data_IF_275795102694
#
_entry.id   IF_275795102694
#
_cell.length_a   1.000
_cell.length_b   1.000
_cell.length_c   1.000
_cell.angle_alpha   90.00
_cell.angle_beta   90.00
_cell.angle_gamma   90.00
#
_symmetry.space_group_name_H-M   'P 1'
#
loop_
_entity.id
_entity.type
_entity.pdbx_description
1 polymer ?
#
# COMPACT_ATOMS: atom_id res chain seq x y z
N UNK A 1 -35.82 -73.07 -41.67
CA UNK A 1 -35.72 -73.77 -40.60
C UNK A 1 -35.88 -72.69 -39.23
N UNK A 2 -37.43 -72.64 -38.84
CA UNK A 2 -37.38 -72.01 -37.69
C UNK A 2 -37.11 -70.57 -38.14
N UNK A 3 -37.91 -69.21 -37.73
CA UNK A 3 -39.20 -69.11 -36.91
C UNK A 3 -39.14 -68.70 -35.64
N UNK A 4 -39.21 -67.42 -34.92
CA UNK A 4 -40.27 -66.97 -34.27
C UNK A 4 -39.75 -66.13 -32.87
N UNK A 5 -40.13 -64.53 -33.11
CA UNK A 5 -40.49 -64.12 -32.03
C UNK A 5 -40.80 -64.14 -30.79
N UNK A 6 -40.02 -63.26 -29.67
CA UNK A 6 -41.00 -63.10 -28.27
C UNK A 6 -40.35 -62.34 -27.93
N UNK A 7 -40.01 -60.86 -27.51
CA UNK A 7 -41.32 -60.47 -26.52
C UNK A 7 -40.28 -59.57 -25.47
N UNK A 8 -40.33 -58.29 -25.78
CA UNK A 8 -39.65 -57.77 -24.23
C UNK A 8 -40.99 -57.18 -23.17
N UNK A 9 -40.74 -57.51 -22.25
CA UNK A 9 -41.98 -57.10 -20.98
C UNK A 9 -41.30 -55.83 -20.33
N UNK A 10 -42.19 -55.16 -19.74
CA UNK A 10 -41.87 -53.88 -19.31
C UNK A 10 -42.08 -53.95 -17.73
N UNK A 11 -41.00 -53.74 -17.12
CA UNK A 11 -41.44 -53.23 -15.53
C UNK A 11 -41.05 -52.18 -14.86
N UNK A 12 -41.89 -51.52 -15.34
CA UNK A 12 -42.25 -49.60 -14.03
C UNK A 12 -41.62 -49.87 -12.92
N UNK A 13 -40.92 -49.32 -12.29
CA UNK A 13 -40.31 -49.04 -10.59
C UNK A 13 -41.24 -47.99 -10.49
N UNK A 14 -41.72 -47.46 -9.39
CA UNK A 14 -42.63 -46.39 -8.94
C UNK A 14 -41.69 -45.82 -7.90
N UNK A 15 -41.17 -44.48 -7.99
CA UNK A 15 -40.80 -43.68 -6.75
C UNK A 15 -41.33 -42.93 -6.29
N UNK A 16 -42.06 -43.23 -5.06
CA UNK A 16 -42.83 -42.14 -3.93
C UNK A 16 -42.65 -40.95 -4.21
N UNK A 17 -43.63 -40.15 -4.58
CA UNK A 17 -43.90 -38.98 -4.49
C UNK A 17 -43.75 -38.63 -2.72
N UNK A 18 -42.59 -37.62 -2.63
CA UNK A 18 -42.55 -36.91 -0.98
C UNK A 18 -43.28 -35.47 -1.30
N UNK A 19 -44.47 -35.85 -0.47
CA UNK A 19 -45.50 -34.43 -0.32
C UNK A 19 -44.95 -33.42 0.29
N UNK A 20 -44.87 -32.46 -0.40
CA UNK A 20 -44.66 -31.30 0.96
C UNK A 20 -45.69 -30.90 1.66
N UNK A 21 -46.25 -30.79 2.57
CA UNK A 21 -46.86 -30.35 3.57
C UNK A 21 -46.60 -28.74 3.26
N UNK A 22 -47.00 -28.11 2.75
CA UNK A 22 -47.91 -26.70 2.90
C UNK A 22 -47.81 -26.22 4.14
N UNK A 23 -46.47 -25.99 5.16
CA UNK A 23 -46.62 -24.76 6.42
C UNK A 23 -47.50 -23.73 6.15
N UNK A 24 -48.46 -23.04 6.69
CA UNK A 24 -49.64 -22.44 7.25
C UNK A 24 -48.50 -21.84 7.93
N UNK A 25 -48.52 -20.40 7.64
CA UNK A 25 -48.07 -19.24 8.48
C UNK A 25 -48.67 -18.97 10.07
N UNK A 26 -48.07 -19.30 11.07
CA UNK A 26 -48.39 -18.98 12.44
C UNK A 26 -48.74 -17.38 12.28
N UNK A 27 -50.24 -17.53 13.41
CA UNK A 27 -50.19 -16.05 13.79
C UNK A 27 -48.67 -15.75 14.69
N UNK A 28 -49.25 -14.15 14.07
CA UNK A 28 -47.95 -13.56 14.75
C UNK A 28 -47.82 -13.15 15.91
N UNK A 29 -47.20 -13.05 16.89
CA UNK A 29 -46.79 -12.93 18.49
C UNK A 29 -47.09 -11.84 19.17
N UNK A 30 -48.86 -11.87 19.77
CA UNK A 30 -48.90 -11.07 20.06
C UNK A 30 -48.35 -10.11 21.45
N UNK A 31 -47.24 -10.21 21.47
CA UNK A 31 -46.28 -9.56 22.20
C UNK A 31 -44.97 -8.92 21.75
N UNK A 32 -45.07 -7.94 20.90
CA UNK A 32 -44.15 -7.30 20.49
C UNK A 32 -44.38 -6.33 20.75
N UNK A 33 -43.65 -5.41 22.32
CA UNK A 33 -43.41 -4.08 22.73
C UNK A 33 -42.07 -3.77 21.95
N UNK A 34 -42.64 -1.80 21.40
CA UNK A 34 -41.55 -1.41 20.87
C UNK A 34 -39.88 -1.23 22.09
N UNK A 35 -38.89 -1.51 20.72
CA UNK A 35 -37.42 -1.41 21.78
C UNK A 35 -36.94 -0.13 21.21
N UNK A 36 -37.15 0.82 22.35
CA UNK A 36 -36.35 2.28 22.40
C UNK A 36 -34.73 1.67 22.23
N UNK A 37 -33.84 1.99 21.43
CA UNK A 37 -32.97 1.71 21.08
C UNK A 37 -32.68 3.46 20.19
N UNK A 38 -32.15 3.92 21.20
CA UNK A 38 -31.42 5.21 20.52
C UNK A 38 -30.49 5.57 19.39
N UNK A 39 -30.86 5.64 18.08
CA UNK A 39 -30.06 5.39 16.78
C UNK A 39 -29.59 6.78 17.05
N UNK A 40 -28.65 6.77 16.76
CA UNK A 40 -27.36 8.10 17.00
C UNK A 40 -27.61 7.83 14.59
N UNK A 41 -27.55 9.31 14.44
CA UNK A 41 -27.73 9.55 12.83
C UNK A 41 -26.35 8.81 12.22
N UNK A 42 -26.35 8.14 11.57
CA UNK A 42 -25.23 7.49 10.43
C UNK A 42 -24.14 8.87 10.35
N UNK A 43 -23.13 8.58 10.78
CA UNK A 43 -22.31 9.53 10.07
C UNK A 43 -22.06 9.14 8.50
N UNK A 44 -22.44 10.34 7.77
CA UNK A 44 -22.61 9.87 6.54
C UNK A 44 -20.71 9.75 5.87
N UNK A 45 -20.86 8.24 5.88
CA UNK A 45 -19.18 7.80 5.24
C UNK A 45 -19.18 8.12 3.85
N UNK A 46 -17.98 8.82 3.54
CA UNK A 46 -17.88 9.10 1.96
C UNK A 46 -17.99 7.78 1.33
N UNK A 47 -19.08 8.09 -0.23
CA UNK A 47 -19.06 7.26 -0.95
C UNK A 47 -17.73 6.87 -1.82
N UNK A 48 -18.44 5.61 -2.46
CA UNK A 48 -17.11 5.64 -3.54
C UNK A 48 -17.34 5.88 -5.24
N UNK A 49 -17.55 7.07 -5.15
CA UNK A 49 -18.36 7.84 -6.14
C UNK A 49 -17.71 8.98 -6.47
N UNK A 50 -17.65 10.00 -7.57
CA UNK A 50 -17.36 11.19 -7.77
C UNK A 50 -19.06 12.31 -7.31
N UNK A 51 -18.91 13.10 -6.57
CA UNK A 51 -19.64 14.01 -6.56
C UNK A 51 -20.23 14.75 -8.06
N UNK A 52 -21.60 14.36 -8.48
CA UNK A 52 -22.42 15.25 -9.93
C UNK A 52 -21.35 14.81 -10.86
N UNK A 53 -20.32 14.13 -11.30
CA UNK A 53 -19.56 13.50 -12.04
C UNK A 53 -20.50 13.21 -13.55
N UNK A 54 -20.94 14.14 -14.48
CA UNK A 54 -21.33 13.52 -15.82
C UNK A 54 -20.21 13.50 -16.77
N UNK A 55 -20.31 12.13 -17.02
CA UNK A 55 -19.59 11.52 -18.52
C UNK A 55 -20.07 11.64 -19.73
N UNK A 56 -19.85 12.00 -20.76
CA UNK A 56 -20.22 11.77 -21.98
C UNK A 56 -20.47 10.39 -21.95
N UNK A 57 -21.11 9.70 -23.40
CA UNK A 57 -21.19 8.73 -23.61
C UNK A 57 -19.80 7.68 -24.48
N UNK A 58 -19.21 8.49 -25.00
CA UNK A 58 -17.84 8.61 -25.67
C UNK A 58 -16.65 8.48 -24.81
N UNK A 59 -17.28 8.79 -23.28
CA UNK A 59 -15.89 8.73 -22.41
C UNK A 59 -15.13 8.04 -21.97
N UNK A 60 -13.43 7.93 -22.16
CA UNK A 60 -12.80 6.40 -22.22
C UNK A 60 -12.69 6.44 -20.77
N UNK A 61 -12.46 5.35 -20.12
CA UNK A 61 -11.81 5.03 -18.62
C UNK A 61 -10.64 4.10 -19.34
N UNK A 62 -9.22 4.97 -18.43
CA UNK A 62 -8.03 4.19 -19.11
C UNK A 62 -7.27 4.10 -17.71
N UNK A 63 -6.64 3.11 -17.42
CA UNK A 63 -5.62 2.90 -16.21
C UNK A 63 -4.09 2.81 -16.67
N UNK A 64 -3.36 2.80 -15.65
CA UNK A 64 -2.47 2.52 -15.63
C UNK A 64 -1.56 3.01 -14.29
N UNK A 65 -0.51 2.03 -13.71
CA UNK A 65 0.29 1.98 -12.84
C UNK A 65 1.35 1.11 -12.89
N UNK A 66 1.76 0.65 -11.70
CA UNK A 66 3.21 -0.44 -11.52
C UNK A 66 3.29 -0.59 -10.09
N UNK A 67 4.19 -1.66 -9.90
CA UNK A 67 4.39 -1.07 -7.80
C UNK A 67 4.97 -0.33 -7.75
N UNK A 68 5.85 0.32 -8.00
CA UNK A 68 6.77 1.59 -7.73
C UNK A 68 6.69 2.31 -8.78
N UNK A 69 7.02 4.02 -9.14
CA UNK A 69 7.42 4.66 -9.54
C UNK A 69 9.15 4.47 -9.82
N UNK A 70 9.65 5.59 -10.51
CA UNK A 70 11.01 5.98 -10.27
C UNK A 70 11.18 6.51 -8.69
N UNK A 71 12.31 6.38 -7.91
CA UNK A 71 12.15 6.74 -6.75
C UNK A 71 12.82 8.78 -6.99
N UNK A 72 12.06 8.81 -5.67
CA UNK A 72 12.44 10.22 -5.41
C UNK A 72 13.52 10.51 -4.32
N UNK A 73 14.20 11.53 -4.25
CA UNK A 73 15.06 11.99 -2.74
C UNK A 73 14.57 12.64 -1.55
N UNK A 74 12.82 12.93 -1.70
CA UNK A 74 12.26 13.56 -0.27
C UNK A 74 11.02 12.36 -0.18
N UNK A 75 10.20 12.26 1.07
CA UNK A 75 8.87 11.62 1.57
C UNK A 75 8.14 12.44 0.94
N UNK A 76 6.63 12.23 1.16
CA UNK A 76 5.46 12.41 1.13
C UNK A 76 4.24 12.08 2.15
N UNK A 77 4.75 10.54 2.87
CA UNK A 77 4.65 10.24 4.07
C UNK A 77 5.41 9.53 5.08
N UNK A 78 5.23 9.21 5.43
CA UNK A 78 5.91 8.48 6.93
C UNK A 78 5.54 6.91 7.08
N UNK A 79 5.25 6.65 5.60
CA UNK A 79 5.27 4.89 5.53
C UNK A 79 6.50 4.09 6.00
N UNK A 80 7.35 4.67 5.94
CA UNK A 80 8.73 4.07 5.95
C UNK A 80 9.05 4.10 4.52
N UNK A 81 8.63 3.51 3.62
CA UNK A 81 8.81 3.48 2.08
C UNK A 81 9.20 4.75 1.58
N UNK A 82 10.41 4.56 0.62
CA UNK A 82 10.72 5.33 0.08
C UNK A 82 9.14 6.02 -1.03
N UNK A 83 9.10 7.22 -1.27
CA UNK A 83 8.31 7.68 -2.00
C UNK A 83 9.21 7.84 -3.69
N UNK A 84 7.84 7.66 -4.28
CA UNK A 84 8.39 7.57 -6.01
C UNK A 84 7.34 8.47 -6.58
N UNK A 85 8.24 8.62 -7.97
CA UNK A 85 7.13 9.19 -9.03
C UNK A 85 6.56 8.14 -9.95
N UNK A 86 5.54 9.00 -10.98
CA UNK A 86 5.26 8.22 -11.82
C UNK A 86 4.82 9.72 -13.33
N UNK A 87 5.68 9.56 -13.81
CA UNK A 87 5.02 10.85 -14.89
C UNK A 87 4.03 10.16 -16.22
N UNK A 88 2.87 10.53 -16.09
CA UNK A 88 1.35 10.22 -16.96
C UNK A 88 1.42 10.95 -17.77
N UNK A 89 2.18 10.70 -19.26
CA UNK A 89 1.55 11.21 -20.44
C UNK A 89 0.41 11.09 -21.19
N UNK A 90 -1.18 11.95 -21.25
CA UNK A 90 -2.32 11.45 -21.84
C UNK A 90 -2.43 12.00 -23.26
N UNK A 91 -3.40 10.87 -23.54
CA UNK A 91 -3.29 11.50 -25.18
C UNK A 91 -4.85 10.79 -25.71
N UNK A 92 -5.95 12.08 -25.89
CA UNK A 92 -7.05 11.67 -26.22
C UNK A 92 -7.61 13.08 -26.77
N UNK A 93 -7.53 13.35 -28.09
CA UNK A 93 -8.20 14.80 -28.46
C UNK A 93 -9.52 14.69 -28.37
N UNK A 94 -10.15 13.51 -29.27
CA UNK A 94 -11.33 13.32 -30.07
C UNK A 94 -12.13 12.59 -28.81
N UNK A 95 -11.55 12.10 -27.58
CA UNK A 95 -12.89 11.65 -26.24
C UNK A 95 -12.17 11.95 -24.97
N UNK A 96 -13.23 12.23 -24.42
CA UNK A 96 -12.81 12.92 -22.88
C UNK A 96 -12.34 11.51 -22.10
N UNK A 97 -11.63 11.86 -20.93
CA UNK A 97 -10.82 10.77 -20.49
C UNK A 97 -11.00 10.87 -19.00
N UNK A 98 -11.31 9.82 -18.11
CA UNK A 98 -11.01 9.23 -16.45
C UNK A 98 -10.09 8.70 -16.78
N UNK A 99 -9.52 9.10 -15.14
CA UNK A 99 -7.96 8.03 -15.41
C UNK A 99 -8.42 7.47 -13.71
N UNK A 100 -7.93 6.12 -14.16
CA UNK A 100 -7.90 4.86 -12.74
C UNK A 100 -6.13 5.01 -12.73
N UNK A 101 -5.52 5.39 -11.57
CA UNK A 101 -3.84 5.12 -11.37
C UNK A 101 -3.80 4.39 -10.04
N UNK A 102 -3.37 3.52 -10.42
CA UNK A 102 -2.49 2.40 -8.90
C UNK A 102 -1.24 2.22 -8.72
N UNK A 103 -0.65 2.45 -7.47
CA UNK A 103 0.66 2.06 -7.27
C UNK A 103 1.06 1.71 -5.92
N UNK A 104 1.65 0.73 -5.69
CA UNK A 104 1.61 0.06 -4.10
C UNK A 104 2.63 1.32 -3.15
N UNK A 105 3.37 1.51 -3.67
CA UNK A 105 4.46 2.54 -2.94
C UNK A 105 4.03 4.21 -3.17
N UNK A 106 4.53 4.64 -2.01
CA UNK A 106 4.03 6.31 -1.86
C UNK A 106 4.05 7.07 -3.54
N UNK A 107 3.34 7.26 -4.15
CA UNK A 107 3.43 7.97 -5.29
C UNK A 107 3.16 9.16 -5.56
N UNK A 108 4.03 10.21 -6.54
CA UNK A 108 3.55 11.25 -6.82
C UNK A 108 3.20 10.84 -8.48
N UNK A 109 1.53 11.11 -8.85
CA UNK A 109 1.26 10.75 -10.51
C UNK A 109 1.50 12.41 -11.01
N UNK A 110 2.40 12.82 -11.47
CA UNK A 110 2.73 13.97 -12.55
C UNK A 110 2.17 14.05 -13.62
N UNK A 111 1.29 14.20 -13.49
CA UNK A 111 0.10 13.89 -15.19
C UNK A 111 0.46 15.35 -16.02
N UNK A 112 0.28 15.10 -17.51
CA UNK A 112 0.64 16.05 -18.57
C UNK A 112 -0.50 15.27 -19.94
N UNK A 113 -0.67 16.05 -20.59
CA UNK A 113 -1.61 16.14 -21.89
C UNK A 113 -1.15 16.45 -23.08
N UNK A 114 -1.98 15.99 -24.20
CA UNK A 114 -1.74 16.75 -25.62
C UNK A 114 -2.52 17.64 -25.63
N UNK A 115 -2.37 18.91 -26.63
CA UNK A 115 -3.41 19.84 -26.82
C UNK A 115 -4.66 18.86 -27.69
N UNK A 116 -6.04 19.33 -26.73
CA UNK A 116 -7.40 19.28 -26.89
C UNK A 116 -7.52 17.66 -26.57
N UNK A 117 -6.66 17.30 -25.49
CA UNK A 117 -7.12 16.52 -24.37
C UNK A 117 -7.92 17.16 -23.24
N UNK A 118 -8.95 16.19 -23.05
CA UNK A 118 -9.72 16.74 -21.81
C UNK A 118 -9.72 15.42 -20.66
N UNK A 119 -9.14 15.99 -19.52
CA UNK A 119 -9.11 14.81 -18.33
C UNK A 119 -10.46 15.38 -17.93
N UNK A 120 -11.37 14.32 -17.40
CA UNK A 120 -12.68 14.42 -16.69
C UNK A 120 -12.65 14.17 -15.09
N UNK A 121 -11.88 13.65 -14.86
CA UNK A 121 -11.47 13.01 -13.68
C UNK A 121 -10.78 12.14 -13.36
N UNK A 122 -10.18 11.76 -11.96
CA UNK A 122 -9.19 10.95 -11.50
C UNK A 122 -9.37 10.31 -10.57
N UNK A 123 -9.49 9.12 -10.73
CA UNK A 123 -9.39 7.78 -9.23
C UNK A 123 -7.84 7.70 -8.89
N UNK A 124 -7.07 7.52 -7.59
CA UNK A 124 -6.12 7.17 -7.47
C UNK A 124 -6.34 6.53 -6.56
N UNK A 125 -5.05 5.55 -6.28
CA UNK A 125 -4.99 3.78 -5.30
C UNK A 125 -3.80 3.57 -4.98
N UNK A 126 -3.17 3.10 -4.03
CA UNK A 126 -2.39 2.47 -3.97
C UNK A 126 -2.36 1.63 -2.36
N UNK A 127 -1.26 1.43 -2.10
CA UNK A 127 -0.89 0.89 -0.34
C UNK A 127 -0.58 2.26 0.12
N UNK A 128 0.05 2.62 -0.11
CA UNK A 128 0.78 3.77 0.27
C UNK A 128 0.05 5.33 -0.28
N UNK A 129 0.22 6.19 0.44
CA UNK A 129 0.41 7.83 0.23
C UNK A 129 0.44 7.79 -1.33
N UNK A 130 -1.20 8.20 -2.16
CA UNK A 130 -0.73 8.86 -3.76
C UNK A 130 -1.24 10.27 -3.53
N UNK A 131 -0.37 11.00 -4.29
CA UNK A 131 -0.55 12.29 -4.92
C UNK A 131 -0.67 12.65 -6.28
N UNK A 132 -1.38 13.45 -6.89
CA UNK A 132 -1.99 13.95 -7.80
C UNK A 132 -1.33 15.76 -8.47
N UNK A 133 -0.45 15.87 -9.14
CA UNK A 133 0.52 16.67 -9.58
C UNK A 133 -0.36 17.00 -11.09
N UNK A 134 0.24 18.28 -11.24
CA UNK A 134 -0.24 18.35 -12.83
C UNK A 134 -1.51 18.93 -12.96
N UNK A 135 -2.60 18.87 -12.47
CA UNK A 135 -3.90 19.01 -13.17
C UNK A 135 -4.46 19.97 -12.66
N UNK A 136 -5.87 20.60 -12.73
CA UNK A 136 -6.64 21.83 -13.31
C UNK A 136 -7.33 21.78 -11.91
N UNK A 137 -7.37 22.77 -10.66
CA UNK A 137 -8.14 22.41 -9.83
C UNK A 137 -9.84 21.99 -9.89
N UNK A 138 -10.13 22.46 -11.43
CA UNK A 138 -11.76 21.79 -11.39
C UNK A 138 -12.18 20.43 -11.97
N UNK A 139 -10.55 19.49 -12.00
CA UNK A 139 -10.74 17.90 -12.49
C UNK A 139 -10.65 17.27 -11.15
N UNK A 140 -11.75 16.86 -10.56
CA UNK A 140 -12.06 16.25 -9.73
C UNK A 140 -11.13 15.10 -9.26
N UNK A 141 -9.99 14.98 -8.26
CA UNK A 141 -9.52 13.55 -7.78
C UNK A 141 -10.04 13.08 -6.68
N UNK A 142 -10.65 11.66 -6.88
CA UNK A 142 -11.01 10.51 -5.91
C UNK A 142 -9.77 9.75 -5.26
N UNK A 143 -9.23 9.83 -4.30
CA UNK A 143 -7.95 9.63 -3.50
C UNK A 143 -8.49 8.58 -2.49
N UNK A 144 -8.30 7.15 -2.73
CA UNK A 144 -8.70 5.85 -1.91
C UNK A 144 -6.95 4.98 -1.72
N UNK A 145 -6.48 4.84 -0.60
CA UNK A 145 -5.35 3.42 -0.27
C UNK A 145 -5.83 3.03 0.80
N UNK A 146 -5.04 2.08 0.97
CA UNK A 146 -5.18 1.45 1.45
C UNK A 146 -4.89 2.06 3.68
N UNK A 147 -3.83 3.10 3.26
CA UNK A 147 -3.43 4.10 4.35
C UNK A 147 -4.56 5.37 4.49
N UNK A 148 -5.08 5.67 3.66
CA UNK A 148 -6.04 6.47 4.22
C UNK A 148 -7.63 6.17 4.33
N UNK A 149 -7.73 4.75 4.29
CA UNK A 149 -8.87 3.80 4.38
C UNK A 149 -9.95 4.42 3.01
N UNK A 150 -9.97 5.03 2.24
CA UNK A 150 -10.36 5.44 1.30
C UNK A 150 -11.61 4.69 1.05
N UNK A 151 -13.04 5.41 0.72
CA UNK A 151 -14.15 4.91 -0.01
C UNK A 151 -14.35 3.64 -0.87
N UNK A 152 -13.24 3.58 -1.55
CA UNK A 152 -13.20 3.20 -3.21
C UNK A 152 -12.21 1.84 -2.34
N UNK A 153 -12.17 1.39 -1.14
CA UNK A 153 -10.72 0.76 -1.11
C UNK A 153 -9.53 0.84 -1.51
N UNK A 154 -8.49 -0.05 -1.84
CA UNK A 154 -7.67 0.31 -2.65
C UNK A 154 -7.22 -1.03 -3.94
N UNK A 155 -6.50 -0.48 -4.73
CA UNK A 155 -5.87 -1.49 -5.84
C UNK A 155 -4.59 -0.60 -6.21
N UNK A 156 -3.59 -1.21 -6.66
CA UNK A 156 -2.45 -0.82 -7.66
C UNK A 156 -2.54 -1.55 -8.90
N UNK A 157 -1.78 -1.02 -9.92
CA UNK A 157 -1.47 -2.18 -11.16
C UNK A 157 -0.50 -2.66 -11.64
N UNK A 158 -0.23 -3.87 -10.57
CA UNK A 158 1.38 -4.59 -11.05
C UNK A 158 1.21 -5.30 -12.28
N UNK A 159 2.25 -6.51 -12.09
CA UNK A 159 2.62 -7.04 -13.82
C UNK A 159 1.70 -8.01 -13.68
N UNK A 160 0.17 -8.34 -12.95
CA UNK A 160 -0.91 -9.06 -12.57
C UNK A 160 -1.73 -8.67 -12.00
N UNK A 161 -1.35 -8.94 -10.95
CA UNK A 161 -2.09 -8.25 -9.36
C UNK A 161 -3.48 -7.57 -9.35
N UNK A 162 -4.59 -8.08 -8.92
CA UNK A 162 -5.60 -7.10 -8.87
C UNK A 162 -6.42 -6.40 -9.95
N UNK A 163 -5.98 -6.57 -11.10
CA UNK A 163 -6.52 -6.63 -12.85
C UNK A 163 -8.43 -6.91 -12.53
N UNK A 164 -8.88 -7.79 -12.03
CA UNK A 164 -10.11 -8.57 -12.18
C UNK A 164 -10.86 -7.88 -11.12
N UNK A 165 -10.16 -6.62 -10.33
CA UNK A 165 -10.84 -5.63 -9.64
C UNK A 165 -11.28 -4.13 -10.15
N UNK A 166 -10.20 -4.15 -11.21
CA UNK A 166 -10.54 -2.61 -12.02
C UNK A 166 -12.12 -2.45 -12.74
N UNK A 167 -12.45 -3.59 -13.34
CA UNK A 167 -13.78 -3.14 -14.35
C UNK A 167 -15.02 -2.90 -13.31
N UNK A 168 -15.18 -3.90 -12.18
CA UNK A 168 -16.36 -3.55 -11.21
C UNK A 168 -15.89 -2.51 -10.62
N UNK A 169 -15.13 -1.70 -10.25
CA UNK A 169 -14.72 -0.94 -9.23
C UNK A 169 -14.97 0.63 -10.21
N UNK A 170 -14.55 0.54 -11.72
CA UNK A 170 -14.28 1.60 -12.82
C UNK A 170 -15.93 1.70 -12.39
N UNK A 171 -16.81 0.27 -13.25
CA UNK A 171 -18.27 0.03 -13.38
C UNK A 171 -19.15 1.25 -12.28
N UNK A 172 -18.88 0.93 -10.95
CA UNK A 172 -19.27 1.45 -9.80
C UNK A 172 -18.72 2.85 -9.47
N UNK A 173 -18.02 3.28 -9.99
CA UNK A 173 -17.70 5.22 -10.03
C UNK A 173 -17.44 5.69 -11.19
N UNK A 174 -17.63 5.03 -12.55
CA UNK A 174 -17.67 5.81 -13.79
C UNK A 174 -18.79 5.13 -14.85
N UNK A 175 -19.45 4.19 -13.88
CA UNK A 175 -20.55 3.73 -15.00
C UNK A 175 -19.85 2.78 -16.19
N UNK A 176 -18.40 2.56 -16.42
CA UNK A 176 -18.25 2.20 -17.78
C UNK A 176 -16.49 1.42 -17.37
N UNK A 177 -16.27 0.33 -17.95
CA UNK A 177 -15.11 -0.43 -17.65
C UNK A 177 -14.28 0.01 -18.00
N UNK A 178 -12.75 -0.85 -17.92
CA UNK A 178 -11.47 0.04 -18.11
C UNK A 178 -11.65 -0.20 -19.62
N UNK A 179 -10.86 0.91 -20.40
CA UNK A 179 -11.07 0.30 -22.41
C UNK A 179 -9.64 -0.10 -22.40
N UNK A 180 -8.76 0.35 -21.37
CA UNK A 180 -7.37 -0.25 -21.72
C UNK A 180 -6.52 0.25 -20.44
N UNK A 181 -5.11 -0.70 -20.03
CA UNK A 181 -4.31 -0.65 -18.77
C UNK A 181 -3.10 -0.25 -19.77
N UNK A 182 -2.46 0.59 -18.81
CA UNK A 182 -1.24 1.24 -19.80
C UNK A 182 -0.11 1.28 -18.34
N UNK A 183 0.89 -0.42 -18.56
CA UNK A 183 1.54 -0.85 -16.98
C UNK A 183 2.80 0.48 -17.48
N UNK A 184 2.80 1.16 -16.11
CA UNK A 184 4.02 2.36 -16.15
C UNK A 184 5.44 1.59 -16.36
N UNK A 185 6.10 2.25 -17.01
CA UNK A 185 7.47 1.30 -16.63
C UNK A 185 8.61 2.76 -16.70
N UNK A 186 9.76 2.40 -15.89
CA UNK A 186 10.94 3.49 -15.36
C UNK A 186 10.11 4.62 -15.16
N UNK A 187 8.89 4.41 -14.23
CA UNK A 187 8.52 5.49 -13.85
C UNK A 187 7.12 6.71 -14.99
N UNK A 188 6.99 6.30 -16.02
CA UNK A 188 6.02 6.37 -17.15
C UNK A 188 5.45 6.01 -17.37
N UNK A 189 3.91 6.19 -18.17
CA UNK A 189 3.09 5.89 -18.64
C UNK A 189 2.35 6.46 -19.50
N UNK A 190 2.45 5.95 -20.82
CA UNK A 190 1.50 7.10 -22.03
C UNK A 190 0.36 6.41 -22.23
N UNK A 191 -1.25 7.21 -22.38
CA UNK A 191 -2.08 6.57 -21.88
C UNK A 191 -3.15 7.36 -23.16
N UNK A 192 -3.68 6.28 -23.59
CA UNK A 192 -4.57 6.85 -24.95
C UNK A 192 -3.98 6.57 -26.27
N UNK A 193 -4.34 7.48 -27.31
CA UNK A 193 -3.89 7.30 -28.59
C UNK A 193 -2.07 7.93 -28.63
N UNK A 194 -1.87 7.14 -30.00
CA UNK A 194 0.24 7.66 -29.71
C UNK A 194 0.36 8.65 -29.69
N UNK A 195 1.31 8.97 -28.90
CA UNK A 195 1.76 10.42 -28.62
C UNK A 195 2.58 11.15 -30.11
N UNK A 196 1.95 12.13 -30.59
CA UNK A 196 2.67 12.52 -32.02
C UNK A 196 4.14 12.98 -31.53
N UNK A 197 5.02 12.88 -32.60
CA UNK A 197 6.84 13.41 -32.35
C UNK A 197 6.66 14.82 -32.16
N UNK A 198 7.32 15.16 -30.65
CA UNK A 198 7.69 16.40 -30.80
C UNK A 198 6.52 17.24 -29.75
N UNK A 199 5.22 16.68 -29.77
CA UNK A 199 3.93 17.09 -29.20
C UNK A 199 4.47 17.49 -28.31
N UNK A 200 4.25 18.93 -27.82
CA UNK A 200 4.18 19.61 -26.40
C UNK A 200 3.21 19.50 -25.32
N UNK A 201 3.15 18.48 -24.69
CA UNK A 201 2.10 17.98 -23.34
C UNK A 201 2.26 19.23 -22.48
N UNK A 202 0.90 19.37 -22.27
CA UNK A 202 0.36 20.46 -21.14
C UNK A 202 0.18 20.19 -20.12
N UNK A 203 0.99 20.66 -18.83
CA UNK A 203 0.47 20.55 -17.94
C UNK A 203 -0.65 21.76 -16.94
N UNK A 204 -0.76 21.72 -15.52
CA UNK A 204 -1.08 22.80 -14.58
C UNK A 204 -0.49 22.82 -13.74
N UNK A 205 0.31 24.31 -13.39
CA UNK A 205 1.19 24.65 -12.12
C UNK A 205 0.36 24.82 -11.19
N UNK A 206 -1.41 24.62 -11.29
CA UNK A 206 -1.80 24.91 -10.11
C UNK A 206 -1.12 23.55 -8.66
N UNK A 207 -0.73 22.57 -8.94
CA UNK A 207 0.06 21.39 -8.36
C UNK A 207 0.84 21.20 -8.36
N UNK A 208 1.94 21.40 -8.66
CA UNK A 208 3.87 20.82 -8.86
C UNK A 208 4.03 19.83 -8.06
N UNK A 209 4.63 18.53 -8.45
CA UNK A 209 4.99 17.62 -8.32
C UNK A 209 5.78 17.74 -6.51
N UNK A 210 6.70 18.82 -6.24
CA UNK A 210 6.62 18.90 -5.42
C UNK A 210 6.12 19.58 -4.17
N UNK A 211 4.87 19.99 -4.44
CA UNK A 211 4.11 20.77 -3.38
C UNK A 211 3.73 20.05 -2.05
N UNK A 212 4.08 18.74 -2.94
CA UNK A 212 3.67 17.28 -1.98
C UNK A 212 4.44 16.35 -0.83
N UNK A 213 5.80 16.95 -1.03
CA UNK A 213 7.20 17.28 -0.47
C UNK A 213 6.46 17.06 0.90
N UNK A 214 7.07 16.65 2.17
CA UNK A 214 6.85 16.57 3.59
C UNK A 214 8.53 17.41 3.81
N UNK A 215 8.53 18.46 4.24
CA UNK A 215 9.66 19.34 4.52
C UNK A 215 10.02 18.91 5.66
N UNK A 216 8.97 17.98 6.36
CA UNK A 216 9.97 18.13 7.86
C UNK A 216 10.49 16.44 7.61
N UNK A 217 10.25 15.74 6.85
CA UNK A 217 10.64 14.54 6.60
C UNK A 217 12.00 14.50 6.38
N UNK A 218 12.76 13.49 7.15
CA UNK A 218 14.63 13.55 6.46
C UNK A 218 14.35 12.78 4.79
N UNK A 219 15.50 13.03 4.25
CA UNK A 219 16.05 12.56 3.19
C UNK A 219 15.68 11.21 3.21
N UNK A 220 15.29 10.32 1.99
CA UNK A 220 15.37 8.81 1.86
C UNK A 220 16.72 8.34 1.98
N UNK A 221 16.38 6.88 2.41
CA UNK A 221 17.50 5.84 1.47
C UNK A 221 18.88 6.22 2.46
N UNK A 222 19.69 5.77 1.50
CA UNK A 222 21.09 5.83 2.20
C UNK A 222 21.96 7.87 2.10
N UNK A 223 21.02 8.73 1.47
CA UNK A 223 20.88 10.64 1.57
C UNK A 223 20.42 10.64 3.18
N UNK A 224 19.63 9.64 3.41
CA UNK A 224 19.01 10.62 4.96
C UNK A 224 20.08 9.63 5.89
N UNK A 225 20.59 8.62 6.00
CA UNK A 225 21.76 8.30 6.90
C UNK A 225 22.74 9.17 6.62
N UNK A 226 23.24 9.25 5.65
CA UNK A 226 24.53 10.29 5.19
C UNK A 226 24.05 11.83 5.47
N UNK A 227 23.15 12.64 5.67
CA UNK A 227 22.25 13.84 6.48
C UNK A 227 22.25 13.50 8.01
N UNK A 228 21.48 12.61 8.65
CA UNK A 228 21.75 12.17 9.73
C UNK A 228 22.87 12.09 10.55
N UNK A 229 23.83 11.79 9.72
CA UNK A 229 25.56 11.53 10.03
C UNK A 229 26.30 12.79 10.12
N UNK A 230 26.01 13.39 8.83
CA UNK A 230 26.44 14.67 9.12
C UNK A 230 25.84 16.06 9.92
N UNK A 231 24.97 16.45 10.02
CA UNK A 231 24.07 16.36 11.34
C UNK A 231 24.41 16.26 13.15
N UNK A 232 25.09 14.95 12.94
CA UNK A 232 25.33 14.58 14.10
C UNK A 232 24.41 14.13 14.92
N UNK A 233 23.43 13.72 13.80
CA UNK A 233 21.95 12.76 14.64
C UNK A 233 22.34 11.12 14.68
N UNK A 234 23.12 10.30 13.66
CA UNK A 234 24.31 9.48 13.87
C UNK A 234 25.40 9.21 14.23
N UNK A 235 26.03 8.59 14.31
CA UNK A 235 27.48 8.17 13.93
C UNK A 235 27.73 7.08 13.68
N UNK A 236 28.85 6.53 12.79
CA UNK A 236 28.56 4.82 12.80
C UNK A 236 28.72 4.22 14.06
N UNK A 237 28.48 2.72 14.40
CA UNK A 237 28.68 2.09 15.77
C UNK A 237 30.20 1.70 15.43
N UNK A 238 30.64 1.07 16.46
CA UNK A 238 31.82 0.29 16.61
C UNK A 238 31.85 -1.14 17.46
N UNK A 239 32.79 -1.79 17.05
CA UNK A 239 33.12 -2.83 17.98
C UNK A 239 32.48 -2.82 19.55
N UNK A 240 32.79 -1.61 19.67
CA UNK A 240 32.73 -1.40 21.21
C UNK A 240 31.14 -1.31 21.87
N UNK A 241 30.61 -0.93 20.73
CA UNK A 241 28.84 -0.32 21.03
C UNK A 241 28.22 -2.02 20.92
N UNK A 242 28.98 -2.87 20.10
CA UNK A 242 28.32 -4.07 19.91
C UNK A 242 28.63 -5.02 21.04
N UNK A 243 30.14 -4.65 21.84
CA UNK A 243 30.54 -5.32 22.81
C UNK A 243 29.96 -5.01 24.28
N UNK A 244 29.31 -3.66 24.55
CA UNK A 244 28.69 -3.02 25.10
C UNK A 244 27.17 -3.73 25.51
N UNK A 245 26.56 -3.93 24.29
CA UNK A 245 25.17 -4.71 23.82
C UNK A 245 25.15 -5.99 24.43
N UNK A 246 25.88 -6.99 24.13
CA UNK A 246 26.25 -8.04 24.34
C UNK A 246 26.47 -8.26 26.12
N UNK A 247 26.95 -7.38 27.08
CA UNK A 247 27.32 -7.05 28.29
C UNK A 247 25.79 -6.81 28.69
N UNK A 248 25.06 -6.23 28.27
CA UNK A 248 24.41 -5.46 28.76
C UNK A 248 23.18 -6.32 28.74
N UNK A 249 22.82 -7.19 27.50
CA UNK A 249 22.32 -8.57 27.60
C UNK A 249 22.37 -9.07 28.29
N UNK A 250 23.73 -9.81 28.67
CA UNK A 250 23.91 -10.87 29.16
C UNK A 250 23.62 -10.36 30.88
N UNK A 251 23.98 -9.16 31.69
CA UNK A 251 23.74 -8.90 32.89
C UNK A 251 22.25 -9.29 33.21
N UNK A 252 21.53 -8.54 32.34
CA UNK A 252 20.09 -8.70 32.29
C UNK A 252 19.04 -9.90 31.97
N UNK A 253 20.18 -10.92 31.15
CA UNK A 253 19.08 -12.69 30.82
C UNK A 253 19.33 -12.80 32.69
N UNK A 254 17.82 -14.48 32.93
CA UNK A 254 17.67 -14.53 33.61
C UNK A 254 18.68 -15.71 33.71
N UNK A 255 19.36 -15.96 34.96
CA UNK A 255 20.27 -17.25 35.10
C UNK A 255 19.19 -17.81 35.08
N UNK A 256 19.50 -18.86 34.09
CA UNK A 256 19.15 -20.12 33.80
C UNK A 256 20.01 -21.01 34.74
N UNK A 257 19.48 -22.12 35.18
CA UNK A 257 19.95 -22.86 36.05
C UNK A 257 20.23 -24.19 35.40
N UNK A 258 21.39 -23.85 34.21
CA UNK A 258 21.82 -24.74 33.41
C UNK A 258 23.32 -25.61 33.40
N UNK A 259 23.28 -26.71 34.02
CA UNK A 259 25.09 -27.37 33.89
C UNK A 259 25.69 -26.64 33.20
N UNK A 260 27.07 -26.52 33.62
CA UNK A 260 28.32 -25.88 32.34
C UNK A 260 28.75 -26.93 31.37
N UNK A 261 28.79 -27.02 30.31
CA UNK A 261 29.33 -27.64 28.86
C UNK A 261 30.36 -27.62 28.94
N UNK A 262 31.21 -28.50 28.89
CA UNK A 262 32.62 -28.53 29.21
C UNK A 262 33.06 -28.13 27.64
N UNK A 263 34.11 -26.50 27.50
CA UNK A 263 34.16 -26.22 26.34
C UNK A 263 33.48 -25.09 25.89
N UNK A 264 32.37 -24.82 26.63
CA UNK A 264 31.45 -23.83 26.39
C UNK A 264 31.50 -23.05 27.36
N UNK A 265 31.59 -21.53 27.44
CA UNK A 265 31.18 -20.39 27.97
C UNK A 265 29.83 -20.33 28.57
N UNK A 266 29.13 -20.31 29.08
CA UNK A 266 27.46 -20.47 29.43
C UNK A 266 27.22 -18.82 29.76
N UNK A 267 28.58 -18.39 29.95
CA UNK A 267 28.23 -16.41 30.06
C UNK A 267 28.65 -15.57 28.74
N UNK A 268 28.98 -16.60 27.75
CA UNK A 268 29.17 -15.89 25.93
C UNK A 268 28.26 -15.24 25.53
N UNK A 269 27.90 -13.83 26.30
CA UNK A 269 27.57 -12.93 25.44
C UNK A 269 27.45 -12.99 24.19
N UNK A 270 26.21 -13.17 23.29
CA UNK A 270 25.80 -12.89 21.93
C UNK A 270 26.38 -11.71 21.67
N UNK A 271 27.54 -11.45 20.57
CA UNK A 271 27.54 -10.22 19.91
C UNK A 271 26.80 -10.13 18.92
N UNK A 272 26.34 -9.07 18.40
CA UNK A 272 25.57 -9.16 17.54
C UNK A 272 26.56 -8.99 16.12
N UNK A 273 26.79 -9.76 15.32
CA UNK A 273 27.42 -9.05 13.86
C UNK A 273 26.79 -7.72 12.83
N UNK A 274 26.92 -6.93 13.59
CA UNK A 274 26.19 -5.95 13.21
C UNK A 274 27.17 -5.56 11.90
N UNK A 275 26.32 -5.50 10.67
CA UNK A 275 26.78 -4.73 9.43
C UNK A 275 25.82 -3.45 8.73
N UNK A 276 26.63 -2.19 8.68
CA UNK A 276 26.60 -0.46 8.53
C UNK A 276 25.16 -0.51 9.71
N UNK A 277 25.70 -0.77 10.88
CA UNK A 277 25.65 -0.11 12.13
C UNK A 277 25.25 1.45 12.37
N UNK A 278 24.38 2.20 13.04
CA UNK A 278 24.40 3.75 13.44
C UNK A 278 23.97 3.71 15.33
N UNK A 279 24.93 4.48 15.74
CA UNK A 279 24.21 4.88 17.06
C UNK A 279 23.61 6.43 17.37
N UNK A 280 22.21 6.36 17.82
CA UNK A 280 21.53 7.31 18.07
C UNK A 280 22.15 8.44 19.11
N UNK A 281 22.42 9.16 18.38
CA UNK A 281 22.94 10.44 19.47
C UNK A 281 21.94 11.34 20.07
N UNK A 282 20.81 11.94 19.00
CA UNK A 282 20.10 12.65 19.26
C UNK A 282 18.60 12.57 18.72
N UNK A 283 17.43 13.25 19.77
CA UNK A 283 16.23 12.53 19.23
C UNK A 283 16.29 12.84 17.42
N UNK A 284 15.44 11.75 16.21
CA UNK A 284 15.72 12.02 15.06
C UNK A 284 14.49 11.22 14.54
N UNK A 285 14.01 11.23 13.61
CA UNK A 285 13.02 10.11 12.93
C UNK A 285 13.75 9.07 11.90
N UNK A 286 13.47 7.87 11.95
CA UNK A 286 14.26 7.36 10.67
C UNK A 286 14.01 7.75 9.08
N UNK A 287 15.19 7.73 8.90
CA UNK A 287 14.73 7.83 7.08
C UNK A 287 13.55 6.81 6.58
N UNK A 288 13.01 6.58 5.59
CA UNK A 288 12.35 6.18 4.44
C UNK A 288 13.25 5.18 4.05
N UNK A 289 12.89 4.40 3.19
CA UNK A 289 13.67 3.42 2.19
C UNK A 289 14.55 2.53 2.83
N UNK A 290 14.64 2.28 3.93
CA UNK A 290 15.56 1.74 4.89
C UNK A 290 15.13 -0.29 4.35
N UNK A 291 14.76 -0.48 3.69
CA UNK A 291 14.12 -1.76 3.24
C UNK A 291 15.30 -2.53 2.22
N UNK A 292 15.39 -3.96 2.92
CA UNK A 292 16.04 -5.13 2.03
C UNK A 292 17.74 -4.81 2.11
N UNK A 293 18.50 -4.59 1.06
CA UNK A 293 19.91 -4.54 1.07
C UNK A 293 20.17 -2.75 1.66
N UNK A 294 18.97 -2.12 1.64
CA UNK A 294 19.24 -0.79 2.70
C UNK A 294 18.67 -0.67 4.01
N UNK A 295 18.59 -2.05 4.70
CA UNK A 295 18.15 -1.95 6.20
C UNK A 295 19.34 -2.04 6.71
N UNK A 296 19.48 -1.57 7.86
CA UNK A 296 20.72 -1.03 8.93
C UNK A 296 20.52 -1.71 10.12
N UNK A 297 21.18 -1.18 10.81
CA UNK A 297 21.46 -1.48 12.61
C UNK A 297 21.16 0.01 13.22
N UNK A 298 20.07 0.10 13.55
CA UNK A 298 20.18 1.43 14.95
C UNK A 298 20.57 0.73 16.43
N UNK A 299 21.79 1.77 16.86
CA UNK A 299 21.81 1.64 18.61
C UNK A 299 21.32 2.58 19.41
N UNK A 300 20.12 2.52 20.14
CA UNK A 300 19.64 3.40 20.95
C UNK A 300 20.11 3.29 22.45
N UNK A 301 21.12 4.49 22.67
CA UNK A 301 21.60 4.30 23.95
C UNK A 301 20.40 4.97 25.25
N UNK A 302 21.65 4.11 26.19
CA UNK A 302 20.60 4.40 27.64
C UNK A 302 19.97 5.82 27.92
N UNK A 303 19.01 6.62 27.98
CA UNK A 303 18.92 8.19 28.47
C UNK A 303 18.18 8.53 26.74
N UNK A 304 18.91 8.29 25.53
CA UNK A 304 18.75 8.87 24.29
C UNK A 304 16.98 7.99 23.68
N UNK A 305 16.34 8.89 23.30
CA UNK A 305 14.83 8.82 23.17
C UNK A 305 14.61 8.21 21.38
N UNK A 306 13.97 6.69 21.85
CA UNK A 306 13.81 6.23 20.59
C UNK A 306 13.49 7.14 19.11
N UNK A 307 13.93 6.66 18.08
CA UNK A 307 13.64 7.46 17.12
C UNK A 307 12.17 7.12 16.67
N UNK A 308 11.27 8.21 15.89
CA UNK A 308 10.17 8.51 15.51
C UNK A 308 10.15 7.87 14.15
N UNK A 309 9.09 7.35 13.58
CA UNK A 309 8.54 7.15 12.06
C UNK A 309 9.17 5.59 11.87
N UNK A 310 8.98 4.98 10.85
CA UNK A 310 9.10 3.92 10.59
C UNK A 310 10.54 3.32 10.02
N UNK A 311 11.31 2.11 10.93
CA UNK A 311 12.49 1.88 10.12
C UNK A 311 13.02 0.89 9.07
N UNK A 312 11.87 0.63 8.67
CA UNK A 312 11.63 -0.12 7.65
C UNK A 312 11.76 -1.73 7.85
N UNK A 313 13.29 -2.46 7.42
CA UNK A 313 13.67 -3.82 7.88
C UNK A 313 14.58 -3.56 8.65
N UNK A 314 15.16 -2.33 9.24
CA UNK A 314 16.50 -2.25 10.16
C UNK A 314 15.88 -3.08 11.37
N UNK A 315 16.88 -3.48 12.21
CA UNK A 315 16.86 -4.05 13.68
C UNK A 315 17.04 -2.52 14.34
N UNK A 316 16.37 -2.82 15.46
CA UNK A 316 16.74 -0.90 16.21
C UNK A 316 16.45 -2.25 17.90
N UNK A 317 18.20 -2.04 18.36
CA UNK A 317 18.78 -2.36 19.93
C UNK A 317 18.88 -1.05 20.60
N UNK A 318 17.71 -1.36 21.72
CA UNK A 318 17.43 -0.59 22.59
C UNK A 318 17.79 -0.57 23.83
N UNK A 319 19.18 0.27 24.40
CA UNK A 319 19.70 0.20 25.56
C UNK A 319 18.55 0.80 27.06
N UNK A 320 17.73 1.49 26.86
CA UNK A 320 16.76 1.85 27.82
C UNK A 320 15.93 0.81 28.08
N UNK A 321 15.62 -0.27 27.43
CA UNK A 321 14.75 -1.38 27.90
C UNK A 321 15.14 -2.88 27.43
N UNK A 322 16.55 -2.60 27.18
CA UNK A 322 17.44 -3.59 26.42
C UNK A 322 16.36 -4.78 25.51
N UNK A 323 15.23 -4.41 25.11
CA UNK A 323 15.07 -4.92 23.58
C UNK A 323 15.73 -4.91 22.26
N UNK A 324 15.38 -5.24 21.93
CA UNK A 324 15.76 -5.94 19.92
C UNK A 324 14.71 -5.82 19.33
N UNK A 325 13.95 -5.26 18.32
CA UNK A 325 13.35 -4.92 17.44
C UNK A 325 13.60 -5.51 15.87
N UNK A 326 13.26 -6.15 14.90
CA UNK A 326 13.67 -6.01 13.53
C UNK A 326 14.01 -7.84 13.27
N UNK A 327 14.49 -7.82 11.90
CA UNK A 327 14.63 -9.61 11.51
C UNK A 327 15.96 -10.10 12.29
N UNK A 328 16.55 -9.29 12.52
CA UNK A 328 17.78 -10.08 12.93
C UNK A 328 17.82 -10.77 14.51
N UNK A 329 17.13 -9.63 14.79
CA UNK A 329 16.34 -9.43 16.87
C UNK A 329 15.66 -11.04 16.95
N UNK A 330 14.76 -10.93 16.22
CA UNK A 330 14.32 -12.38 16.45
C UNK A 330 14.58 -13.87 16.07
N UNK A 331 15.86 -13.53 15.61
CA UNK A 331 16.81 -15.15 15.62
C UNK A 331 17.44 -15.03 16.74
N UNK A 332 17.21 -16.14 17.93
CA UNK A 332 17.88 -17.10 18.59
C UNK A 332 17.25 -16.52 20.29
#
# INVERSE_FOLDING_TARGET
MHLLLRAFALAAALLPLASWAENAPQPADRALVPFDFPVRPAEQRPSCAFDNLKLPSNARVLAAGAYSGRALDYQIDQSGHQATRIDVAVNSPARPVVLMLGAYEPTVWAIGWSPGTRIAAVLVSGYHRQAVAGLKKTVPVLNSSHDNKGPCGYFYIGDNEQLGRLNPLAQRVFGKPVEMVYPARDGRAALGDPLPEGVQLLTSSATPPDAFRDAKAPLAGPAGIQDAVRRGLLRPATSADADAWAQASARAAPKNDLPPVAGQDPMKAHRPAWRDAYVVLQPMTYPAGLYGAHSLSFVVPKGVPMPTGNPGHSDVYDFNTLSCVGALCRTR
#
